data_IF_494621818201
#
_entry.id   IF_494621818201
#
_cell.length_a   1.000
_cell.length_b   1.000
_cell.length_c   1.000
_cell.angle_alpha   90.00
_cell.angle_beta   90.00
_cell.angle_gamma   90.00
#
_symmetry.space_group_name_H-M   'P 1'
#
loop_
_entity.id
_entity.type
_entity.pdbx_description
1 polymer ?
#
# COMPACT_ATOMS: atom_id res chain seq x y z
N UNK A 1 -44.00 -41.51 47.48
CA UNK A 1 -43.00 -41.46 48.10
C UNK A 1 -42.22 -40.38 47.29
N UNK A 2 -42.32 -39.16 47.55
CA UNK A 2 -40.78 -38.44 48.02
C UNK A 2 -39.37 -38.39 46.89
N UNK A 3 -39.05 -37.81 46.71
CA UNK A 3 -38.95 -36.24 46.58
C UNK A 3 -37.74 -35.80 45.59
N UNK A 4 -37.48 -34.01 45.03
CA UNK A 4 -36.25 -33.99 44.56
C UNK A 4 -36.08 -33.36 43.64
N UNK A 5 -36.41 -31.76 43.34
CA UNK A 5 -35.60 -30.77 42.95
C UNK A 5 -34.06 -31.00 42.10
N UNK A 6 -34.01 -30.34 40.50
CA UNK A 6 -33.49 -29.26 40.43
C UNK A 6 -33.50 -28.61 39.20
N UNK A 7 -34.19 -27.34 39.30
CA UNK A 7 -34.34 -26.36 37.75
C UNK A 7 -32.68 -26.40 37.20
N UNK A 8 -32.38 -27.06 36.29
CA UNK A 8 -30.93 -26.96 35.82
C UNK A 8 -30.84 -25.93 34.26
N UNK A 9 -30.99 -24.95 35.03
CA UNK A 9 -30.84 -23.46 33.83
C UNK A 9 -29.14 -23.18 33.16
N UNK A 10 -29.68 -23.87 31.91
CA UNK A 10 -28.82 -23.56 30.85
C UNK A 10 -28.50 -22.03 30.61
N UNK A 11 -27.55 -21.07 31.08
CA UNK A 11 -27.50 -20.19 31.54
C UNK A 11 -26.08 -19.92 29.80
N UNK A 12 -26.63 -19.51 28.66
CA UNK A 12 -26.37 -19.38 27.65
C UNK A 12 -25.44 -17.92 27.42
N UNK A 13 -24.07 -18.08 27.95
CA UNK A 13 -23.77 -17.03 28.10
C UNK A 13 -23.31 -16.54 26.31
N UNK A 14 -24.12 -15.48 26.09
CA UNK A 14 -23.91 -15.19 24.30
C UNK A 14 -22.44 -14.47 24.64
N UNK A 15 -21.17 -15.14 24.48
CA UNK A 15 -19.93 -13.52 24.02
C UNK A 15 -20.65 -12.87 22.91
N UNK A 16 -20.25 -11.98 23.63
CA UNK A 16 -20.61 -11.03 22.36
C UNK A 16 -18.74 -10.65 22.35
N UNK A 17 -18.29 -11.00 21.19
CA UNK A 17 -17.06 -10.88 20.94
C UNK A 17 -17.31 -9.24 20.55
N UNK A 18 -16.13 -8.12 21.06
CA UNK A 18 -15.78 -7.05 19.92
C UNK A 18 -15.88 -7.56 18.90
N UNK A 19 -16.11 -6.73 17.78
CA UNK A 19 -16.11 -7.00 16.18
C UNK A 19 -14.82 -5.98 16.65
N UNK A 20 -13.53 -5.26 16.52
CA UNK A 20 -12.33 -4.76 16.48
C UNK A 20 -12.41 -4.32 14.75
N UNK A 21 -13.59 -3.78 14.53
CA UNK A 21 -13.74 -3.04 12.88
C UNK A 21 -11.70 -2.02 13.13
N UNK A 22 -10.99 -2.72 12.24
CA UNK A 22 -9.65 -2.34 12.61
C UNK A 22 -9.81 -0.81 11.80
N UNK A 23 -9.30 0.09 12.61
CA UNK A 23 -8.88 1.46 12.15
C UNK A 23 -7.55 1.30 10.43
N UNK A 24 -8.12 2.37 9.86
CA UNK A 24 -7.51 2.37 8.65
C UNK A 24 -6.02 1.64 9.29
N UNK A 25 -5.15 0.19 8.93
CA UNK A 25 -4.18 0.34 9.06
C UNK A 25 -2.96 0.79 8.16
N UNK A 26 -3.52 1.05 7.18
CA UNK A 26 -2.12 1.52 6.13
C UNK A 26 -2.52 3.34 5.78
N UNK A 27 -1.25 3.54 6.73
CA UNK A 27 -1.12 5.35 6.31
C UNK A 27 -0.19 5.55 5.49
N UNK A 28 -0.27 6.47 4.71
CA UNK A 28 0.74 7.71 3.36
C UNK A 28 0.91 8.86 3.83
N UNK A 29 2.35 9.16 4.30
CA UNK A 29 2.95 9.90 4.33
C UNK A 29 3.91 10.78 3.15
N UNK A 30 3.82 11.94 3.42
CA UNK A 30 5.22 12.52 2.27
C UNK A 30 4.53 12.31 1.04
N UNK A 31 3.30 11.91 0.24
CA UNK A 31 3.25 11.88 -0.95
C UNK A 31 3.98 12.77 -2.05
N UNK A 32 4.52 12.86 -3.02
CA UNK A 32 4.59 13.80 -4.45
C UNK A 32 4.83 12.66 -5.42
N UNK A 33 4.65 14.02 -6.33
CA UNK A 33 4.83 13.25 -7.83
C UNK A 33 5.57 14.29 -8.13
N UNK A 34 6.35 13.46 -9.62
CA UNK A 34 7.31 14.57 -9.83
C UNK A 34 7.40 14.01 -11.82
N UNK A 35 7.32 14.85 -12.60
CA UNK A 35 7.77 14.99 -14.17
C UNK A 35 9.79 15.53 -14.09
N UNK A 36 10.02 15.27 -15.11
CA UNK A 36 10.82 15.54 -15.28
C UNK A 36 11.04 17.26 -16.20
N UNK A 37 10.16 17.24 -16.57
CA UNK A 37 9.78 18.79 -17.61
C UNK A 37 8.10 18.91 -17.77
N UNK A 38 7.48 20.15 -18.13
CA UNK A 38 6.21 20.25 -18.90
C UNK A 38 5.61 19.81 -19.62
N UNK A 39 6.84 18.85 -20.39
CA UNK A 39 6.60 18.31 -21.77
C UNK A 39 6.51 17.02 -22.18
N UNK A 40 7.45 16.16 -20.78
CA UNK A 40 7.43 14.97 -20.51
C UNK A 40 6.43 14.09 -20.31
N UNK A 41 6.60 12.49 -20.97
CA UNK A 41 5.53 11.86 -21.21
C UNK A 41 5.36 11.07 -20.18
N UNK A 42 6.50 10.58 -18.94
CA UNK A 42 5.96 10.16 -17.43
C UNK A 42 6.41 11.10 -16.37
N UNK A 43 6.08 10.66 -15.14
CA UNK A 43 6.03 11.25 -14.04
C UNK A 43 6.44 9.78 -13.08
N UNK A 44 6.84 9.77 -11.76
CA UNK A 44 7.26 9.12 -10.79
C UNK A 44 6.52 9.95 -9.38
N UNK A 45 6.00 8.84 -8.79
CA UNK A 45 5.85 9.52 -7.26
C UNK A 45 6.11 8.70 -6.65
N UNK A 46 6.35 9.42 -5.23
CA UNK A 46 6.84 9.19 -3.93
C UNK A 46 6.83 9.49 -2.76
N UNK A 47 7.12 8.23 -2.02
CA UNK A 47 5.85 8.51 -0.49
C UNK A 47 6.41 7.12 0.62
N UNK A 48 5.88 7.62 1.32
CA UNK A 48 6.15 5.97 2.58
C UNK A 48 4.51 5.89 2.77
N UNK A 49 4.66 4.39 2.60
CA UNK A 49 3.56 4.09 3.29
C UNK A 49 3.87 2.68 4.39
N UNK A 50 2.90 2.66 5.79
CA UNK A 50 3.40 2.32 6.53
C UNK A 50 1.76 1.40 6.82
N UNK A 51 2.00 -0.01 7.28
CA UNK A 51 1.37 -0.91 8.11
C UNK A 51 1.49 -0.38 9.59
N UNK A 52 0.24 -0.60 10.30
CA UNK A 52 0.38 -0.35 11.61
C UNK A 52 -0.54 -1.49 11.76
N UNK A 53 -0.77 -2.70 11.08
CA UNK A 53 -1.29 -3.82 11.48
C UNK A 53 0.00 -5.21 11.36
N UNK A 54 -0.23 -6.13 12.81
CA UNK A 54 1.03 -7.12 12.38
C UNK A 54 0.71 -8.05 11.22
N UNK A 55 -0.47 -7.90 10.08
CA UNK A 55 -0.38 -8.44 9.27
C UNK A 55 0.47 -7.89 8.24
N UNK A 56 0.88 -9.07 7.22
CA UNK A 56 1.86 -8.44 6.39
C UNK A 56 0.77 -7.97 5.28
N UNK A 57 1.16 -7.00 4.21
CA UNK A 57 0.57 -6.74 3.04
C UNK A 57 0.95 -6.24 1.92
N UNK A 58 0.43 -6.09 0.68
CA UNK A 58 1.61 -5.74 -0.86
C UNK A 58 0.65 -4.65 -1.78
N UNK A 59 1.55 -3.59 -1.50
CA UNK A 59 1.18 -2.90 -2.76
C UNK A 59 1.29 -3.17 -4.10
N UNK A 60 -0.21 -3.75 -5.12
CA UNK A 60 0.08 -4.83 -5.70
C UNK A 60 0.07 -3.68 -7.24
N UNK A 61 -0.35 -2.79 -6.85
CA UNK A 61 -0.33 -1.36 -8.10
C UNK A 61 -0.78 0.32 -7.47
N UNK A 62 -1.38 1.19 -8.45
CA UNK A 62 -1.91 2.28 -8.23
C UNK A 62 -2.86 2.49 -9.69
N UNK A 63 -3.44 3.42 -9.74
CA UNK A 63 -4.71 4.00 -10.43
C UNK A 63 -4.31 5.20 -10.58
N UNK A 64 -4.44 5.73 -11.91
CA UNK A 64 -4.59 7.40 -12.17
C UNK A 64 -5.14 7.54 -13.43
N UNK A 65 -6.44 8.59 -13.70
CA UNK A 65 -6.89 9.40 -14.78
C UNK A 65 -5.95 10.16 -15.34
N UNK A 66 -5.22 10.44 -14.96
CA UNK A 66 -4.04 11.38 -16.14
C UNK A 66 -2.85 10.47 -16.68
N UNK A 67 -2.85 9.22 -16.82
CA UNK A 67 -1.58 8.48 -17.51
C UNK A 67 -2.46 7.54 -17.93
N UNK A 68 -2.13 7.01 -18.86
CA UNK A 68 -2.73 5.89 -19.89
C UNK A 68 -2.46 4.34 -19.24
N UNK A 69 -1.07 4.56 -17.99
CA UNK A 69 -0.56 3.35 -17.60
C UNK A 69 -0.05 3.82 -16.37
N UNK A 70 -0.12 3.20 -15.30
CA UNK A 70 0.75 3.28 -13.95
C UNK A 70 0.95 1.66 -13.37
N UNK A 71 2.38 2.09 -13.21
CA UNK A 71 3.20 0.68 -12.80
C UNK A 71 4.49 1.09 -11.63
N UNK A 72 4.56 -0.58 -11.26
CA UNK A 72 5.41 -0.32 -9.87
C UNK A 72 6.94 -0.57 -10.38
N UNK A 73 7.48 0.35 -10.10
CA UNK A 73 9.57 0.17 -10.66
C UNK A 73 10.33 0.23 -9.60
N UNK A 74 11.49 -0.40 -9.75
CA UNK A 74 12.68 -0.57 -9.03
C UNK A 74 13.79 -0.07 -9.30
N UNK A 75 15.03 0.01 -8.89
CA UNK A 75 16.16 0.15 -9.31
C UNK A 75 17.15 -0.77 -9.31
N UNK A 76 17.58 -1.64 -10.11
CA UNK A 76 18.62 -2.39 -10.26
C UNK A 76 20.47 -1.99 -10.80
N UNK A 77 21.07 -2.63 -10.54
CA UNK A 77 22.43 -2.14 -11.05
C UNK A 77 22.78 -3.26 -12.15
N UNK A 78 22.51 -2.79 -13.36
CA UNK A 78 23.44 -3.14 -14.32
C UNK A 78 24.53 -3.57 -13.97
N UNK A 79 25.10 -4.87 -14.98
CA UNK A 79 26.71 -5.26 -14.82
C UNK A 79 27.64 -4.43 -14.91
N UNK A 80 27.44 -3.16 -16.01
CA UNK A 80 28.31 -2.50 -16.51
C UNK A 80 28.26 -1.19 -15.38
N UNK A 81 27.66 -1.57 -13.98
CA UNK A 81 27.12 -0.80 -13.08
C UNK A 81 26.53 0.55 -12.91
N UNK A 82 25.78 0.65 -14.40
CA UNK A 82 24.74 1.42 -14.76
C UNK A 82 23.32 1.16 -13.64
N UNK A 83 22.51 2.24 -13.43
CA UNK A 83 21.86 2.35 -12.27
C UNK A 83 20.01 2.48 -13.62
N UNK A 84 19.43 0.90 -13.65
CA UNK A 84 18.48 0.84 -14.52
C UNK A 84 17.04 0.77 -13.68
N UNK A 85 16.04 1.54 -14.19
CA UNK A 85 14.49 1.35 -13.81
C UNK A 85 14.16 0.25 -14.13
N UNK A 86 13.83 -0.57 -13.58
CA UNK A 86 12.87 -1.89 -13.60
C UNK A 86 11.43 -2.33 -13.23
N UNK A 87 10.42 -2.51 -13.51
CA UNK A 87 9.07 -2.81 -13.29
C UNK A 87 8.83 -3.72 -12.93
N UNK A 88 8.09 -3.85 -11.31
CA UNK A 88 7.92 -4.68 -10.47
C UNK A 88 6.82 -5.44 -10.61
N UNK A 89 6.31 -7.01 -10.95
CA UNK A 89 5.22 -7.56 -10.92
C UNK A 89 4.90 -8.01 -9.63
N UNK A 90 4.20 -8.56 -9.54
CA UNK A 90 3.03 -9.42 -8.35
C UNK A 90 3.64 -8.07 -7.27
N UNK A 91 3.55 -7.52 -7.50
CA UNK A 91 4.00 -5.86 -6.39
C UNK A 91 5.21 -5.94 -5.07
N UNK A 92 4.78 -4.84 -4.57
CA UNK A 92 5.67 -4.45 -3.38
C UNK A 92 5.55 -4.91 -2.22
N UNK A 93 6.43 -5.45 -1.08
CA UNK A 93 5.82 -6.07 0.14
C UNK A 93 5.80 -4.90 1.17
N UNK A 94 4.79 -4.96 2.00
CA UNK A 94 4.49 -3.80 2.92
C UNK A 94 4.50 -4.86 3.99
N UNK A 95 5.47 -5.39 5.01
CA UNK A 95 5.62 -6.17 6.11
C UNK A 95 4.27 -5.08 7.51
N UNK A 96 4.04 -6.46 7.92
CA UNK A 96 3.17 -6.12 9.20
C UNK A 96 4.12 -5.25 10.16
N UNK A 97 3.59 -3.88 11.00
CA UNK A 97 4.09 -3.27 11.96
C UNK A 97 5.19 -2.29 10.63
N UNK A 98 5.52 -2.30 9.48
CA UNK A 98 6.18 -1.98 8.62
C UNK A 98 5.91 -0.96 8.09
N UNK A 99 7.20 -0.24 7.09
CA UNK A 99 7.26 0.92 6.67
C UNK A 99 7.73 0.01 4.79
N UNK A 100 6.78 0.38 3.03
CA UNK A 100 7.03 0.76 2.28
C UNK A 100 7.60 2.20 1.89
N UNK A 101 9.29 2.53 1.42
CA UNK A 101 9.76 3.54 1.16
C UNK A 101 9.77 3.72 -0.36
N UNK A 102 8.85 4.60 -0.71
CA UNK A 102 8.86 4.80 -2.73
C UNK A 102 9.63 6.28 -2.33
N UNK A 103 10.98 5.81 -3.07
CA UNK A 103 11.95 6.92 -3.45
C UNK A 103 12.94 6.84 -4.37
N UNK A 104 13.29 8.27 -4.63
CA UNK A 104 14.58 8.49 -5.72
C UNK A 104 15.81 7.12 -5.61
N UNK A 105 15.47 6.96 -6.75
CA UNK A 105 16.87 5.66 -6.78
C UNK A 105 16.60 4.10 -6.06
N UNK A 106 15.19 4.23 -5.54
CA UNK A 106 14.38 2.82 -5.20
C UNK A 106 12.97 2.33 -5.84
N UNK A 107 12.20 2.06 -4.98
CA UNK A 107 11.27 1.65 -5.20
C UNK A 107 10.18 2.76 -5.81
N UNK A 108 9.20 3.06 -6.62
CA UNK A 108 8.16 3.97 -6.92
C UNK A 108 7.19 3.88 -7.81
N UNK A 109 6.04 4.66 -7.84
CA UNK A 109 5.33 4.15 -8.43
C UNK A 109 5.54 5.46 -9.81
N UNK A 110 5.28 4.57 -11.06
CA UNK A 110 5.28 5.09 -12.46
C UNK A 110 4.19 5.36 -13.35
N UNK A 111 4.19 6.70 -14.05
CA UNK A 111 2.89 6.97 -14.56
C UNK A 111 3.40 7.20 -16.14
N UNK A 112 2.91 6.63 -16.90
CA UNK A 112 3.24 6.25 -18.00
C UNK A 112 2.20 6.84 -19.12
N UNK A 113 2.30 8.01 -20.00
CA UNK A 113 1.66 8.45 -21.13
C UNK A 113 1.03 9.37 -20.35
N UNK A 114 1.25 10.44 -19.49
CA UNK A 114 0.58 11.36 -19.29
C UNK A 114 -0.07 12.20 -20.20
N UNK A 115 -1.67 12.16 -19.92
CA UNK A 115 -2.43 13.09 -20.82
C UNK A 115 -2.55 14.84 -20.60
N UNK A 116 -1.98 14.79 -19.47
CA UNK A 116 -1.83 16.79 -18.57
C UNK A 116 -0.61 16.79 -18.13
N UNK A 117 0.00 18.22 -18.39
CA UNK A 117 1.32 17.96 -17.35
C UNK A 117 1.30 17.84 -15.96
N UNK A 118 2.13 17.36 -15.44
CA UNK A 118 2.52 17.16 -13.98
C UNK A 118 2.87 18.51 -13.20
N UNK A 119 1.96 19.61 -12.36
CA UNK A 119 2.91 20.84 -12.00
C UNK A 119 3.11 20.73 -10.66
N UNK A 120 4.24 21.10 -9.78
CA UNK A 120 4.44 21.32 -8.28
C UNK A 120 2.93 21.91 -7.70
N UNK A 121 2.63 21.50 -6.60
CA UNK A 121 1.40 21.92 -5.96
C UNK A 121 -0.12 21.71 -6.68
N UNK A 122 0.02 20.74 -7.70
CA UNK A 122 -1.01 20.35 -8.07
C UNK A 122 -1.32 18.41 -7.78
#
# INVERSE_FOLDING_TARGET
>A
MISFYRHFIFLLAAMLTPLVVGAEAITVDGAYARASSKLAKSAAAFMEIKNMSSTEDRLLGARSDFAKRVELHTHIKSEDGVMKMRRVDGGLLLAGNGNLMLQRGGDHIMFMGLTQPISDGK
#
